data_IF_314228030743
#
_entry.id   IF_314228030743
#
_cell.length_a   1.000
_cell.length_b   1.000
_cell.length_c   1.000
_cell.angle_alpha   90.00
_cell.angle_beta   90.00
_cell.angle_gamma   90.00
#
_symmetry.space_group_name_H-M   'P 1'
#
loop_
_entity.id
_entity.type
_entity.pdbx_description
1 polymer ?
#
# COMPACT_ATOMS: atom_id res chain seq x y z
N UNK A 1 1.22 -19.69 -11.50
CA UNK A 1 1.51 -20.12 -12.29
C UNK A 1 1.84 -19.98 -13.92
N UNK A 2 3.31 -20.23 -14.01
CA UNK A 2 3.80 -19.20 -14.92
C UNK A 2 4.10 -20.27 -16.76
N UNK A 3 2.90 -21.50 -16.48
CA UNK A 3 2.87 -21.80 -17.90
C UNK A 3 1.59 -21.40 -18.29
N UNK A 4 1.52 -21.02 -19.38
CA UNK A 4 -0.21 -21.22 -20.25
C UNK A 4 0.30 -21.68 -21.79
N UNK A 5 -0.53 -21.85 -22.52
CA UNK A 5 -0.53 -22.61 -23.80
C UNK A 5 0.58 -22.11 -24.73
N UNK A 6 0.58 -20.76 -24.65
CA UNK A 6 1.87 -20.01 -25.71
C UNK A 6 2.85 -19.87 -25.02
N UNK A 7 3.28 -20.98 -23.88
CA UNK A 7 4.87 -20.96 -22.99
C UNK A 7 4.99 -20.44 -21.62
N UNK A 8 5.87 -19.52 -21.61
CA UNK A 8 6.34 -19.35 -19.92
C UNK A 8 6.05 -17.74 -20.08
N UNK A 9 5.20 -17.31 -19.02
CA UNK A 9 5.09 -15.82 -18.67
C UNK A 9 6.21 -15.51 -18.00
N UNK A 10 6.90 -14.29 -17.94
CA UNK A 10 8.04 -13.83 -17.33
C UNK A 10 7.36 -12.30 -16.45
N UNK A 11 7.28 -11.75 -15.57
CA UNK A 11 7.40 -10.50 -14.91
C UNK A 11 8.48 -9.95 -14.56
N UNK A 12 9.46 -8.94 -15.29
CA UNK A 12 10.40 -7.97 -14.89
C UNK A 12 9.69 -7.02 -13.33
N UNK A 13 9.67 -7.49 -12.20
CA UNK A 13 9.94 -6.40 -11.37
C UNK A 13 10.93 -5.01 -11.34
N UNK A 14 11.12 -3.90 -11.68
CA UNK A 14 11.68 -2.61 -12.09
C UNK A 14 11.95 -2.25 -9.95
N UNK A 15 13.16 -1.84 -10.29
CA UNK A 15 13.70 -1.36 -8.87
C UNK A 15 13.06 -0.34 -8.34
N UNK A 16 12.28 -0.45 -6.72
CA UNK A 16 11.37 0.80 -6.49
C UNK A 16 12.38 2.14 -5.77
N UNK A 17 13.76 2.10 -5.33
CA UNK A 17 14.57 3.28 -5.79
C UNK A 17 15.34 3.88 -6.44
N UNK A 18 15.31 3.15 -7.44
CA UNK A 18 16.41 3.61 -8.84
C UNK A 18 15.73 3.70 -9.91
N UNK A 19 16.25 4.90 -10.92
CA UNK A 19 15.61 4.88 -12.36
C UNK A 19 16.46 4.06 -13.26
N UNK A 20 15.86 3.44 -13.92
CA UNK A 20 15.81 2.80 -15.05
C UNK A 20 15.97 3.60 -16.10
N UNK A 21 17.73 3.46 -16.58
CA UNK A 21 17.68 4.40 -18.01
C UNK A 21 17.80 3.64 -19.28
N UNK A 22 17.94 2.12 -18.95
CA UNK A 22 18.28 1.53 -20.40
C UNK A 22 17.82 -0.34 -19.85
N UNK A 23 17.16 -0.72 -20.89
CA UNK A 23 16.57 -1.98 -20.49
C UNK A 23 17.03 -2.54 -22.01
N UNK A 24 17.24 -3.96 -22.01
CA UNK A 24 17.50 -4.78 -22.80
C UNK A 24 16.38 -6.32 -22.45
N UNK A 25 16.19 -7.06 -23.53
CA UNK A 25 15.59 -8.35 -23.32
C UNK A 25 15.88 -9.49 -24.26
N UNK A 26 17.07 -10.25 -24.06
CA UNK A 26 17.83 -11.31 -25.00
C UNK A 26 16.73 -12.30 -24.90
N UNK A 27 16.32 -13.11 -25.88
CA UNK A 27 15.66 -14.50 -26.03
C UNK A 27 16.57 -15.23 -27.03
N UNK A 28 16.82 -16.50 -27.01
CA UNK A 28 17.42 -17.35 -27.54
C UNK A 28 17.11 -16.98 -29.16
N UNK A 29 17.53 -16.80 -30.51
CA UNK A 29 17.64 -16.84 -31.79
C UNK A 29 16.49 -17.61 -32.80
N UNK A 30 16.20 -18.45 -31.99
CA UNK A 30 15.22 -18.96 -32.73
C UNK A 30 13.71 -19.07 -31.55
N UNK A 31 13.81 -18.42 -30.76
CA UNK A 31 12.54 -18.20 -29.70
C UNK A 31 11.90 -16.58 -29.68
N UNK A 32 10.66 -16.96 -29.97
CA UNK A 32 10.03 -15.37 -29.88
C UNK A 32 9.22 -14.62 -28.57
N UNK A 33 9.84 -13.75 -28.52
CA UNK A 33 8.96 -12.69 -27.39
C UNK A 33 7.75 -12.03 -27.80
N UNK A 34 6.75 -12.25 -27.37
CA UNK A 34 5.27 -11.46 -27.32
C UNK A 34 5.15 -10.50 -25.70
N UNK A 35 4.59 -9.19 -25.96
CA UNK A 35 4.92 -8.05 -25.02
C UNK A 35 2.72 -8.87 -24.46
N UNK A 36 3.10 -9.30 -23.33
CA UNK A 36 1.32 -9.53 -23.14
C UNK A 36 0.97 -8.14 -23.09
N UNK A 37 -0.48 -7.43 -23.22
CA UNK A 37 -1.03 -6.40 -23.44
C UNK A 37 -1.13 -5.89 -21.47
N UNK A 38 -1.09 -4.65 -21.84
CA UNK A 38 -1.42 -4.44 -20.09
C UNK A 38 -3.10 -4.73 -19.75
N UNK A 39 -3.16 -4.88 -18.62
CA UNK A 39 -4.69 -5.51 -17.86
C UNK A 39 -5.97 -3.97 -18.08
N UNK A 40 -6.82 -4.51 -18.81
CA UNK A 40 -7.86 -3.47 -18.56
C UNK A 40 -8.73 -2.95 -17.57
N UNK A 41 -8.52 -4.02 -17.04
CA UNK A 41 -8.59 -3.80 -15.04
C UNK A 41 -8.65 -2.94 -14.55
N UNK A 42 -9.72 -2.12 -13.83
CA UNK A 42 -8.99 -0.72 -13.33
C UNK A 42 -7.84 -0.94 -11.81
N UNK A 43 -7.04 -0.19 -11.51
CA UNK A 43 -6.06 -0.38 -10.61
C UNK A 43 -6.29 -0.34 -9.46
N UNK A 44 -5.74 -1.37 -8.13
CA UNK A 44 -5.71 -0.33 -6.89
C UNK A 44 -4.53 0.56 -6.90
N UNK A 45 -4.82 1.45 -6.12
CA UNK A 45 -3.88 2.89 -5.88
C UNK A 45 -3.53 2.41 -4.74
N UNK A 46 -2.67 2.75 -4.37
CA UNK A 46 -1.60 2.89 -2.86
C UNK A 46 -0.57 3.73 -2.95
N UNK A 47 -1.56 4.74 -2.09
CA UNK A 47 -0.50 5.65 -1.60
C UNK A 47 0.19 6.03 -0.07
N UNK A 48 1.56 5.64 0.00
CA UNK A 48 2.07 5.67 1.37
C UNK A 48 3.42 5.91 1.02
N UNK A 49 4.12 5.59 2.17
CA UNK A 49 5.70 6.27 2.92
C UNK A 49 6.81 5.13 2.42
N UNK A 50 7.78 5.16 2.36
CA UNK A 50 9.10 4.56 2.03
C UNK A 50 8.48 2.66 2.13
N UNK A 51 7.39 2.37 3.27
CA UNK A 51 7.29 0.96 3.66
C UNK A 51 6.20 0.59 2.26
N UNK A 52 5.78 1.21 2.03
CA UNK A 52 4.81 1.38 0.49
C UNK A 52 5.48 0.97 -0.29
N UNK A 53 6.82 2.29 -0.52
CA UNK A 53 7.64 1.84 -2.22
C UNK A 53 8.21 0.93 -1.59
N UNK A 54 8.72 0.07 -0.63
CA UNK A 54 9.19 -1.09 -0.67
C UNK A 54 10.60 -1.30 0.15
N UNK A 55 11.07 -0.09 1.14
CA UNK A 55 12.36 0.04 1.71
C UNK A 55 12.04 -1.54 2.58
N UNK A 56 13.78 -2.11 2.18
CA UNK A 56 14.20 -3.44 2.73
C UNK A 56 13.78 -4.66 2.52
N UNK A 57 12.77 -4.92 1.29
CA UNK A 57 12.80 -5.68 0.73
C UNK A 57 13.51 -6.04 0.19
N UNK A 58 13.92 -7.15 0.10
CA UNK A 58 15.41 -7.99 -0.73
C UNK A 58 14.99 -8.01 -2.14
N UNK A 59 14.10 -7.65 -2.86
CA UNK A 59 14.07 -7.62 -4.33
C UNK A 59 12.41 -7.14 -4.40
N UNK A 60 12.12 -6.36 -5.61
CA UNK A 60 11.57 -5.24 -5.83
C UNK A 60 10.32 -6.13 -6.04
N UNK A 61 10.25 -7.55 -6.68
CA UNK A 61 8.95 -8.61 -6.57
C UNK A 61 8.44 -8.78 -5.04
N UNK A 62 9.48 -8.38 -3.65
CA UNK A 62 9.23 -8.72 -2.49
C UNK A 62 8.53 -7.67 -1.59
N UNK A 63 8.28 -6.43 -2.40
CA UNK A 63 7.82 -5.29 -2.04
C UNK A 63 6.09 -5.99 -1.72
N UNK A 64 5.21 -5.34 -0.06
CA UNK A 64 4.44 -5.93 -0.11
C UNK A 64 3.20 -5.43 -1.24
N UNK A 65 3.39 -4.39 -1.92
CA UNK A 65 2.51 -3.69 -2.82
C UNK A 65 2.63 -5.32 -4.30
N UNK A 66 4.04 -5.57 -4.40
CA UNK A 66 4.03 -6.50 -5.65
C UNK A 66 3.56 -7.95 -4.92
N UNK A 67 3.46 -8.24 -3.82
CA UNK A 67 3.31 -9.39 -3.17
C UNK A 67 1.61 -9.23 -3.65
N UNK A 68 0.86 -8.08 -3.32
CA UNK A 68 -0.52 -7.66 -3.37
C UNK A 68 -0.73 -8.16 -4.95
N UNK A 69 -0.42 -7.18 -5.39
CA UNK A 69 -0.51 -7.42 -7.04
C UNK A 69 -0.83 -8.72 -7.47
N UNK A 70 0.18 -9.89 -7.37
CA UNK A 70 0.21 -11.09 -7.92
C UNK A 70 -0.71 -11.89 -7.23
N UNK A 71 -1.19 -11.78 -6.18
CA UNK A 71 -2.38 -12.66 -5.39
C UNK A 71 -3.67 -11.88 -5.64
N UNK A 72 -3.77 -11.08 -5.89
CA UNK A 72 -5.43 -10.59 -6.22
C UNK A 72 -5.28 -10.14 -7.77
N UNK A 73 -4.01 -10.60 -8.76
CA UNK A 73 -4.12 -10.31 -9.90
C UNK A 73 -4.27 -9.19 -10.71
N UNK A 74 -4.96 -8.35 -9.81
CA UNK A 74 -4.96 -6.66 -10.32
C UNK A 74 -3.95 -5.84 -10.71
N UNK A 75 -3.95 -4.77 -11.71
CA UNK A 75 -2.80 -3.88 -11.84
C UNK A 75 -3.04 -2.84 -10.37
N UNK A 76 -1.76 -2.56 -10.10
CA UNK A 76 -1.45 -1.48 -9.30
C UNK A 76 0.00 -0.80 -9.54
N UNK A 77 -0.75 0.18 -8.85
CA UNK A 77 -0.23 1.78 -8.84
C UNK A 77 0.39 2.07 -7.48
N UNK A 78 1.76 1.92 -7.84
CA UNK A 78 2.70 2.22 -6.07
C UNK A 78 2.48 3.67 -6.31
N UNK A 79 2.29 4.43 -5.50
CA UNK A 79 2.94 5.81 -5.09
C UNK A 79 3.14 5.98 -3.67
N UNK A 80 4.25 5.41 -3.03
CA UNK A 80 5.51 4.73 -1.98
C UNK A 80 5.97 5.84 -2.28
N UNK A 81 6.46 7.01 -1.46
CA UNK A 81 7.36 8.13 -1.09
C UNK A 81 8.13 8.31 -0.30
N UNK A 82 8.79 7.70 -0.38
CA UNK A 82 9.63 7.55 0.81
C UNK A 82 10.90 8.50 1.57
N UNK A 83 10.57 9.03 2.97
CA UNK A 83 10.34 10.35 3.60
C UNK A 83 9.29 11.12 3.25
N UNK A 84 8.24 11.09 2.77
CA UNK A 84 7.52 11.58 1.69
C UNK A 84 5.77 10.79 2.29
N UNK A 85 4.61 10.83 1.62
CA UNK A 85 3.40 10.31 1.52
C UNK A 85 2.80 10.50 2.68
N UNK A 86 2.49 11.80 2.92
CA UNK A 86 2.11 12.84 4.02
C UNK A 86 1.10 13.30 3.99
N UNK A 87 0.23 12.24 3.12
CA UNK A 87 -1.59 12.92 2.25
C UNK A 87 -1.59 14.37 1.97
N UNK A 88 -0.31 15.01 1.47
CA UNK A 88 -0.06 16.29 0.82
C UNK A 88 -1.36 16.20 -0.41
N UNK A 89 -2.04 17.47 -0.60
CA UNK A 89 -2.75 18.03 -1.49
C UNK A 89 -2.62 18.09 -2.49
N UNK A 90 -1.11 17.94 -3.28
CA UNK A 90 -0.96 17.75 -4.54
C UNK A 90 -0.66 16.55 -4.96
N UNK A 91 -0.37 15.54 -3.91
CA UNK A 91 -0.35 14.40 -4.87
C UNK A 91 -1.71 13.71 -4.97
N UNK A 92 -2.67 14.52 -4.25
CA UNK A 92 -3.75 13.93 -3.92
C UNK A 92 -4.82 14.38 -5.23
N UNK A 93 -4.68 15.52 -5.82
CA UNK A 93 -4.87 16.30 -6.67
C UNK A 93 -4.47 14.66 -8.07
N UNK A 94 -3.29 14.29 -7.77
CA UNK A 94 -2.75 13.43 -8.97
C UNK A 94 -3.87 12.26 -8.94
N UNK A 95 -4.01 11.79 -7.64
CA UNK A 95 -4.65 10.43 -7.49
C UNK A 95 -5.93 10.97 -7.74
N UNK A 96 -6.51 11.98 -7.57
CA UNK A 96 -7.86 12.29 -8.26
C UNK A 96 -8.21 12.38 -9.73
N UNK A 97 -7.24 12.08 -9.91
CA UNK A 97 -7.35 11.84 -11.63
C UNK A 97 -7.38 10.49 -11.93
N UNK A 98 -7.12 9.48 -11.17
CA UNK A 98 -6.94 8.06 -11.32
C UNK A 98 -8.23 7.05 -11.10
N UNK A 99 -8.76 7.05 -12.18
CA UNK A 99 -9.83 5.99 -11.68
C UNK A 99 -9.68 4.10 -11.20
N UNK A 100 -9.31 4.97 -10.03
CA UNK A 100 -8.79 3.12 -9.07
C UNK A 100 -10.20 2.36 -9.03
N UNK A 101 -10.14 1.25 -8.67
CA UNK A 101 -11.12 -0.06 -8.08
C UNK A 101 -11.19 -0.01 -6.57
N UNK A 102 -10.01 0.41 -6.08
CA UNK A 102 -9.86 0.76 -4.59
C UNK A 102 -8.74 1.88 -4.40
N UNK A 103 -8.64 2.70 -3.21
CA UNK A 103 -7.56 3.37 -2.81
C UNK A 103 -7.09 3.20 -1.82
N UNK A 104 -6.14 2.98 -1.40
CA UNK A 104 -5.41 2.16 -0.13
C UNK A 104 -4.02 3.75 0.44
N UNK A 105 -4.61 3.87 1.85
CA UNK A 105 -4.13 4.96 2.15
C UNK A 105 -2.75 4.45 3.52
N UNK A 106 -1.65 4.46 2.94
CA UNK A 106 -0.64 3.84 4.05
C UNK A 106 0.59 4.97 4.28
N UNK A 107 -0.27 5.85 4.71
CA UNK A 107 0.37 7.19 4.93
C UNK A 107 0.98 7.45 6.32
N UNK A 108 0.49 7.06 7.39
CA UNK A 108 0.83 7.46 8.79
C UNK A 108 2.20 6.84 9.37
N UNK A 109 2.83 6.20 8.76
CA UNK A 109 4.11 5.90 9.20
C UNK A 109 4.99 7.57 8.92
N UNK A 110 5.24 8.57 8.15
CA UNK A 110 5.65 9.77 7.91
C UNK A 110 4.73 11.06 8.60
N UNK A 111 3.95 10.36 9.49
CA UNK A 111 3.46 11.62 10.08
C UNK A 111 3.66 11.82 11.35
N UNK A 112 5.11 11.36 12.09
CA UNK A 112 5.17 11.25 13.53
C UNK A 112 5.32 12.95 13.99
N UNK A 113 5.63 14.00 13.42
CA UNK A 113 5.84 15.31 13.62
C UNK A 113 4.50 15.83 14.12
N UNK A 114 3.52 15.13 13.56
CA UNK A 114 2.22 16.00 13.44
C UNK A 114 1.33 15.64 15.37
N UNK A 115 0.58 16.39 15.47
CA UNK A 115 -0.22 16.29 16.17
C UNK A 115 -1.73 15.36 16.16
N UNK A 116 -2.14 15.06 17.09
CA UNK A 116 -3.57 13.95 16.70
C UNK A 116 -5.01 14.58 15.68
N UNK A 117 -4.92 15.98 16.35
CA UNK A 117 -5.92 16.53 15.52
C UNK A 117 -5.09 16.63 14.24
N UNK A 118 -4.18 17.12 13.84
CA UNK A 118 -3.81 17.71 12.37
C UNK A 118 -4.04 15.98 11.96
N UNK A 119 -3.43 15.01 12.55
CA UNK A 119 -3.22 13.62 11.68
C UNK A 119 -5.15 13.26 11.39
N UNK A 120 -5.83 13.75 12.38
CA UNK A 120 -7.70 13.38 11.68
C UNK A 120 -8.02 14.46 10.96
N UNK A 121 -7.81 16.12 10.86
CA UNK A 121 -7.30 16.33 9.77
C UNK A 121 -7.19 16.25 8.57
N UNK A 122 -6.08 15.94 8.51
CA UNK A 122 -5.01 15.34 7.23
C UNK A 122 -5.84 13.84 6.71
N UNK A 123 -6.12 13.27 7.14
CA UNK A 123 -6.71 11.91 6.81
C UNK A 123 -8.26 12.26 6.55
N UNK A 124 -9.13 13.29 7.17
CA UNK A 124 -10.67 13.33 7.10
C UNK A 124 -10.28 14.61 5.47
N UNK A 125 -9.36 14.97 5.33
CA UNK A 125 -9.66 16.18 3.93
C UNK A 125 -8.95 14.76 3.04
N UNK A 126 -8.05 13.88 2.60
CA UNK A 126 -7.33 13.15 1.84
C UNK A 126 -8.94 12.13 1.38
N UNK A 127 -9.84 11.85 2.54
CA UNK A 127 -11.04 11.35 2.17
C UNK A 127 -12.03 11.66 1.66
N UNK A 128 -12.22 13.12 1.94
CA UNK A 128 -13.25 14.10 1.34
C UNK A 128 -13.01 14.48 -0.01
N UNK A 129 -11.73 14.47 0.03
CA UNK A 129 -10.82 15.10 -1.45
C UNK A 129 -10.84 13.73 -2.73
N UNK A 130 -10.85 12.70 -2.02
CA UNK A 130 -10.87 11.90 -3.24
C UNK A 130 -12.24 11.66 -3.29
N UNK A 131 -12.98 11.22 -2.22
CA UNK A 131 -14.04 11.22 -2.22
C UNK A 131 -15.12 11.96 -3.46
N UNK A 132 -14.84 13.33 -3.01
CA UNK A 132 -15.58 14.34 -4.50
C UNK A 132 -15.52 14.26 -5.89
N UNK A 133 -14.92 13.08 -6.28
CA UNK A 133 -14.79 13.08 -7.93
C UNK A 133 -14.67 11.11 -8.00
N UNK A 134 -14.59 10.52 -6.31
CA UNK A 134 -14.87 9.11 -6.88
C UNK A 134 -15.68 8.33 -6.02
N UNK A 135 -16.11 7.37 -5.54
CA UNK A 135 -17.25 6.53 -5.51
C UNK A 135 -16.41 5.28 -5.21
N UNK A 136 -15.28 5.07 -5.34
CA UNK A 136 -14.65 3.51 -4.95
C UNK A 136 -14.52 3.62 -3.96
N UNK A 137 -14.44 2.17 -3.19
CA UNK A 137 -13.82 2.12 -1.79
C UNK A 137 -12.21 2.73 -1.28
N UNK A 138 -12.46 3.31 -0.28
CA UNK A 138 -10.73 3.65 0.53
C UNK A 138 -10.35 3.31 1.58
N UNK A 139 -9.77 2.44 2.04
CA UNK A 139 -8.94 1.67 3.04
C UNK A 139 -8.20 2.86 3.85
N UNK A 140 -8.18 2.96 4.46
CA UNK A 140 -7.12 3.60 5.75
C UNK A 140 -5.96 2.61 6.42
N UNK A 141 -4.92 2.54 6.04
CA UNK A 141 -4.06 1.84 7.26
C UNK A 141 -3.36 1.70 8.25
N UNK A 142 -3.49 1.42 9.30
CA UNK A 142 -2.74 1.87 10.75
C UNK A 142 -1.38 1.65 10.52
N UNK A 143 -0.31 2.45 11.22
CA UNK A 143 0.94 2.42 11.25
C UNK A 143 1.06 0.95 12.03
N UNK A 144 1.87 0.04 11.48
CA UNK A 144 1.64 -1.18 12.42
C UNK A 144 2.91 -1.07 13.48
N UNK A 145 3.66 0.28 13.71
CA UNK A 145 4.06 0.51 14.66
C UNK A 145 5.62 0.29 14.74
N UNK A 146 6.87 0.35 15.71
CA UNK A 146 8.24 0.51 15.75
C UNK A 146 8.69 -0.95 16.65
N UNK A 147 9.54 -1.61 16.44
CA UNK A 147 9.95 -3.05 16.61
C UNK A 147 10.25 -2.37 17.92
N UNK A 148 11.13 -1.29 18.40
CA UNK A 148 11.74 -1.19 19.19
C UNK A 148 10.73 -0.46 20.38
N UNK A 149 9.46 -0.37 20.30
CA UNK A 149 8.41 0.53 20.54
C UNK A 149 8.46 0.18 22.42
N UNK A 150 8.34 -1.14 22.77
CA UNK A 150 8.58 -1.55 23.92
C UNK A 150 9.47 -1.01 24.70
N UNK A 151 10.78 -0.87 24.15
CA UNK A 151 12.02 -0.20 24.87
C UNK A 151 12.46 1.63 25.00
N UNK A 152 11.41 2.58 23.83
CA UNK A 152 11.26 3.58 23.40
C UNK A 152 10.16 4.01 23.59
N UNK A 153 9.29 4.41 24.70
CA UNK A 153 8.51 5.32 24.84
C UNK A 153 8.10 6.13 23.99
N UNK A 154 9.14 6.92 23.56
CA UNK A 154 8.77 8.22 22.65
C UNK A 154 8.10 7.14 21.12
N UNK A 155 8.35 6.19 20.73
CA UNK A 155 8.11 5.69 19.61
C UNK A 155 6.68 5.17 20.09
N UNK A 156 6.52 4.57 21.29
CA UNK A 156 5.51 3.95 21.29
C UNK A 156 4.33 5.05 21.08
N UNK A 157 4.19 6.19 21.76
CA UNK A 157 3.45 7.30 21.95
C UNK A 157 3.23 7.95 20.40
N UNK A 158 4.34 7.70 19.40
CA UNK A 158 4.53 8.54 18.56
C UNK A 158 3.26 7.27 17.42
N UNK A 159 3.45 6.09 17.20
CA UNK A 159 2.75 5.32 16.72
C UNK A 159 0.94 5.14 16.99
N UNK A 160 0.80 4.96 18.68
CA UNK A 160 -0.29 5.24 19.19
C UNK A 160 -0.96 6.32 18.78
N UNK A 161 -0.31 7.35 18.97
CA UNK A 161 -0.93 9.06 18.94
C UNK A 161 -1.39 8.49 17.21
N UNK A 162 -0.38 7.99 16.35
CA UNK A 162 -0.91 8.44 14.62
C UNK A 162 -2.54 7.68 14.35
N UNK A 163 -2.34 6.21 14.99
CA UNK A 163 -3.23 5.60 14.98
C UNK A 163 -4.45 6.39 15.29
N UNK A 164 -4.42 6.49 16.86
CA UNK A 164 -5.98 7.32 17.30
C UNK A 164 -6.46 8.52 16.25
N UNK A 165 -5.48 9.38 15.63
CA UNK A 165 -5.72 10.57 14.93
C UNK A 165 -6.31 9.88 13.37
N UNK A 166 -5.76 8.92 12.87
CA UNK A 166 -6.26 8.12 12.08
C UNK A 166 -8.04 7.30 12.33
N UNK A 167 -8.24 7.11 13.45
CA UNK A 167 -9.03 6.26 13.79
C UNK A 167 -10.30 7.26 14.34
N UNK A 168 -10.08 8.10 14.70
CA UNK A 168 -10.96 9.59 15.00
C UNK A 168 -11.38 10.34 13.60
N UNK A 169 -10.57 9.96 12.41
CA UNK A 169 -11.08 10.97 11.52
C UNK A 169 -12.06 9.48 10.33
N UNK A 170 -11.69 8.26 10.85
CA UNK A 170 -12.55 7.19 10.08
C UNK A 170 -14.16 7.78 10.90
N UNK A 171 -13.92 7.43 12.00
CA UNK A 171 -15.25 7.03 12.87
C UNK A 171 -15.95 8.84 12.49
N UNK A 172 -15.48 9.86 12.30
CA UNK A 172 -15.86 11.58 12.16
C UNK A 172 -16.64 10.88 10.93
N UNK A 173 -15.83 10.80 9.65
CA UNK A 173 -16.31 10.39 8.71
C UNK A 173 -17.29 9.81 8.38
N UNK A 174 -17.60 8.87 9.09
CA UNK A 174 -18.91 7.73 9.54
C UNK A 174 -20.00 8.65 9.75
N UNK A 175 -19.76 9.25 10.94
CA UNK A 175 -20.57 10.08 11.65
C UNK A 175 -21.22 10.95 10.58
N UNK A 176 -20.49 11.63 9.53
CA UNK A 176 -21.28 12.27 8.45
C UNK A 176 -21.71 11.89 7.52
N UNK A 177 -21.83 10.22 7.38
CA UNK A 177 -22.31 9.43 6.37
C UNK A 177 -21.57 9.44 5.40
N UNK A 178 -20.34 9.54 5.24
CA UNK A 178 -19.32 9.07 4.35
C UNK A 178 -19.37 7.63 4.16
N UNK A 179 -19.55 6.91 3.25
CA UNK A 179 -19.60 5.26 2.86
C UNK A 179 -18.40 4.76 2.11
N UNK A 180 -18.51 3.86 1.90
CA UNK A 180 -17.24 3.04 1.59
C UNK A 180 -16.16 3.50 1.98
N UNK A 181 -15.70 3.60 3.24
CA UNK A 181 -14.63 3.86 3.92
C UNK A 181 -14.41 2.37 4.83
N UNK A 182 -13.00 2.09 4.55
CA UNK A 182 -13.32 1.06 5.63
C UNK A 182 -11.64 1.36 6.37
N UNK A 183 -11.44 0.85 7.18
CA UNK A 183 -10.08 0.49 8.28
C UNK A 183 -9.62 -0.80 8.84
N UNK A 184 -8.02 -0.67 8.68
CA UNK A 184 -7.29 -2.22 8.92
C UNK A 184 -6.01 -1.62 10.17
N UNK A 185 -6.63 -2.24 10.75
CA UNK A 185 -6.13 -2.08 12.33
C UNK A 185 -4.71 -2.63 12.18
N UNK A 186 -3.46 -1.54 13.15
CA UNK A 186 -2.34 -2.81 13.45
C UNK A 186 -2.68 -3.90 13.96
N UNK A 187 -3.26 -4.27 14.99
CA UNK A 187 -3.61 -6.01 15.20
C UNK A 187 -4.05 -6.65 14.13
N UNK A 188 -4.79 -6.50 13.32
CA UNK A 188 -4.83 -7.01 11.93
C UNK A 188 -4.08 -7.10 11.26
N UNK A 189 -2.97 -6.15 10.76
CA UNK A 189 -1.79 -6.29 10.17
C UNK A 189 -1.17 -7.23 10.79
N UNK A 190 -0.70 -7.49 12.28
CA UNK A 190 -0.34 -8.24 12.78
C UNK A 190 1.30 -8.07 12.38
N UNK A 191 1.82 -7.12 13.29
CA UNK A 191 3.75 -7.27 12.98
C UNK A 191 4.24 -8.05 14.08
N UNK A 192 4.74 -8.83 13.52
CA UNK A 192 5.96 -9.42 13.85
C UNK A 192 7.43 -8.60 14.51
N UNK A 193 7.60 -9.17 15.69
CA UNK A 193 8.99 -8.29 16.54
C UNK A 193 10.00 -8.32 15.02
N UNK A 194 10.42 -9.60 15.01
CA UNK A 194 11.59 -10.45 14.50
C UNK A 194 11.19 -9.81 12.64
N UNK A 195 9.91 -9.34 12.28
CA UNK A 195 9.64 -9.58 10.86
C UNK A 195 10.14 -7.22 10.68
N UNK A 196 10.83 -6.89 11.00
CA UNK A 196 12.19 -6.05 10.88
C UNK A 196 13.24 -5.68 10.69
N UNK A 197 13.74 -5.02 9.67
CA UNK A 197 15.11 -4.74 9.53
C UNK A 197 15.45 -3.56 10.41
N UNK A 198 15.27 -2.55 10.36
CA UNK A 198 15.78 -1.32 10.99
C UNK A 198 14.41 -0.77 12.02
N UNK A 199 14.23 -0.85 13.34
CA UNK A 199 12.93 -0.55 14.21
C UNK A 199 11.52 -0.14 12.91
N UNK A 200 11.59 0.45 11.76
CA UNK A 200 10.32 1.08 11.20
C UNK A 200 10.39 0.28 9.70
N UNK A 201 11.33 -0.61 9.21
CA UNK A 201 11.03 -0.74 7.65
C UNK A 201 10.87 -2.30 7.67
N UNK A 202 9.51 -2.79 7.21
CA UNK A 202 9.58 -4.36 7.37
C UNK A 202 10.91 -5.07 6.45
N UNK A 203 10.86 -6.51 7.00
CA UNK A 203 11.71 -7.55 6.33
C UNK A 203 10.89 -8.12 4.89
N UNK A 204 11.22 -9.26 4.33
CA UNK A 204 10.37 -9.87 3.56
C UNK A 204 9.80 -10.85 4.29
N UNK A 205 9.64 -11.03 4.88
CA UNK A 205 8.53 -11.72 6.26
C UNK A 205 7.94 -10.45 6.37
N UNK A 206 8.07 -9.39 6.90
CA UNK A 206 7.13 -8.18 7.26
C UNK A 206 6.29 -7.51 6.13
N UNK A 207 6.84 -7.77 4.77
CA UNK A 207 6.25 -7.30 4.01
C UNK A 207 5.22 -8.46 3.10
N UNK A 208 6.05 -9.74 3.64
CA UNK A 208 4.43 -10.93 3.37
C UNK A 208 3.64 -11.04 4.59
N UNK A 209 3.93 -10.68 5.31
CA UNK A 209 2.81 -10.42 6.49
C UNK A 209 1.63 -8.76 6.28
N UNK A 210 2.34 -7.98 5.92
CA UNK A 210 1.32 -6.94 5.87
C UNK A 210 0.83 -7.25 4.64
N UNK A 211 1.33 -7.69 3.34
CA UNK A 211 0.52 -8.11 2.17
C UNK A 211 -0.11 -9.19 2.37
N UNK A 212 -0.43 -10.31 3.09
CA UNK A 212 -1.53 -10.86 3.44
C UNK A 212 -2.63 -10.31 4.23
N UNK A 213 -2.25 -9.54 5.43
CA UNK A 213 -3.26 -8.60 6.33
C UNK A 213 -4.00 -7.92 4.91
N UNK A 214 -3.08 -6.93 4.42
CA UNK A 214 -4.30 -6.14 3.29
C UNK A 214 -5.01 -7.12 2.14
N UNK A 215 -4.25 -7.91 1.73
CA UNK A 215 -4.96 -8.97 1.07
C UNK A 215 -6.49 -9.38 1.85
N UNK A 216 -6.49 -10.06 2.70
CA UNK A 216 -7.71 -10.32 3.20
C UNK A 216 -8.57 -8.92 3.22
N UNK A 217 -8.49 -7.97 3.79
CA UNK A 217 -9.14 -7.07 4.08
C UNK A 217 -9.60 -6.12 2.44
N UNK A 218 -9.00 -6.26 1.72
CA UNK A 218 -9.38 -6.17 0.13
C UNK A 218 -10.36 -6.72 -0.48
N UNK A 219 -10.14 -8.17 -0.29
CA UNK A 219 -11.08 -9.24 -0.47
C UNK A 219 -12.16 -8.91 -0.21
N UNK A 220 -12.69 -8.69 1.46
CA UNK A 220 -13.46 -8.53 1.99
C UNK A 220 -14.58 -7.07 1.36
N UNK A 221 -13.59 -6.45 1.19
CA UNK A 221 -14.30 -4.90 0.44
C UNK A 221 -14.59 -5.41 -1.18
N UNK A 222 -13.64 -5.81 -1.96
CA UNK A 222 -14.21 -6.30 -3.07
C UNK A 222 -15.26 -6.98 -3.52
N UNK A 223 -15.71 -8.22 -2.00
CA UNK A 223 -15.97 -9.36 -2.40
C UNK A 223 -15.59 -10.53 -3.06
N UNK A 224 -14.05 -10.35 -3.05
CA UNK A 224 -13.25 -11.12 -3.92
C UNK A 224 -13.42 -12.69 -3.04
N UNK A 225 -13.76 -13.91 -3.85
CA UNK A 225 -13.55 -15.37 -3.46
C UNK A 225 -12.12 -15.56 -3.00
N UNK A 226 -12.07 -16.58 -1.58
CA UNK A 226 -10.95 -16.75 -1.66
C UNK A 226 -10.39 -18.08 -2.91
N UNK A 227 -9.47 -17.58 -3.35
CA UNK A 227 -8.57 -18.32 -4.16
C UNK A 227 -8.62 -19.99 -3.55
N UNK A 228 -8.65 -21.01 -4.78
CA UNK A 228 -8.47 -22.11 -4.07
C UNK A 228 -6.59 -22.66 -4.18
#
# INVERSE_FOLDING_TARGET
>A
DLYHDRGYEFRLCLPPYNTIKWLEIGVPENDELTFIPVSPEKPILLYGTSIAQGACASRPGMTWGMILQRSLGYPLINLGFSGNGRLEKEVLDFICEIDARLYILDCLPNLTPKSKDEITQLVSDAVKQIRATHSSPILLVEHAGYSNALADDTKLQDYIRMNEGAKKAFEELQAQGIKDIYYLTREELGPHPDAWVDYVHPSDWGMETQANAVERKVREILRIPEGD
#
